data_IF_422510279155
#
_entry.id   IF_422510279155
#
_cell.length_a   1.000
_cell.length_b   1.000
_cell.length_c   1.000
_cell.angle_alpha   90.00
_cell.angle_beta   90.00
_cell.angle_gamma   90.00
#
_symmetry.space_group_name_H-M   'P 1'
#
loop_
_entity.id
_entity.type
_entity.pdbx_description
1 polymer ?
#
# COMPACT_ATOMS: atom_id res chain seq x y z
N UNK A 1 -1.12 22.77 -13.55
CA UNK A 1 -1.10 22.49 -12.31
C UNK A 1 0.34 22.56 -12.12
N UNK A 2 0.52 22.96 -10.66
CA UNK A 2 2.10 22.55 -10.02
C UNK A 2 2.51 20.99 -10.24
N UNK A 3 3.30 20.81 -10.91
CA UNK A 3 4.00 19.48 -11.41
C UNK A 3 4.27 19.08 -9.69
N UNK A 4 3.94 17.94 -9.91
CA UNK A 4 4.39 17.06 -8.18
C UNK A 4 5.75 16.73 -8.12
N UNK A 5 6.20 17.07 -6.96
CA UNK A 5 7.92 17.25 -6.58
C UNK A 5 7.99 15.77 -5.48
N UNK A 6 9.00 15.35 -6.37
CA UNK A 6 9.62 13.59 -6.02
C UNK A 6 10.86 13.87 -5.43
N UNK A 7 11.38 13.94 -4.20
CA UNK A 7 12.57 13.49 -3.90
C UNK A 7 13.37 12.16 -3.77
N UNK A 8 14.10 11.99 -4.37
CA UNK A 8 14.39 10.53 -4.60
C UNK A 8 15.85 10.77 -3.32
N UNK A 9 16.31 9.66 -2.28
CA UNK A 9 17.23 9.68 -1.23
C UNK A 9 18.07 8.23 -1.47
N UNK A 10 19.03 8.18 -2.33
CA UNK A 10 19.91 6.87 -2.55
C UNK A 10 21.45 7.28 -2.74
N UNK A 11 22.24 6.71 -2.17
CA UNK A 11 23.91 6.62 -2.11
C UNK A 11 24.22 6.18 -3.86
N UNK A 12 23.11 5.34 -4.49
CA UNK A 12 23.62 4.98 -5.89
C UNK A 12 23.39 6.40 -6.61
N UNK A 13 24.20 6.72 -7.36
CA UNK A 13 23.88 8.27 -8.03
C UNK A 13 23.45 7.51 -9.31
N UNK A 14 23.98 7.11 -10.28
CA UNK A 14 23.70 6.34 -11.61
C UNK A 14 22.07 5.91 -10.94
N UNK A 15 21.84 5.36 -10.13
CA UNK A 15 20.19 4.75 -9.73
C UNK A 15 19.36 6.10 -9.52
N UNK A 16 19.94 7.42 -9.16
CA UNK A 16 19.36 8.31 -8.74
C UNK A 16 18.79 9.14 -10.09
N UNK A 17 19.90 9.18 -11.00
CA UNK A 17 19.91 9.83 -12.33
C UNK A 17 19.01 8.85 -13.14
N UNK A 18 18.71 8.02 -13.60
CA UNK A 18 17.85 6.66 -13.90
C UNK A 18 16.39 6.93 -13.42
N UNK A 19 16.37 7.03 -11.97
CA UNK A 19 14.88 7.64 -11.98
C UNK A 19 14.48 8.70 -12.14
N UNK A 20 15.70 9.50 -11.91
CA UNK A 20 14.59 11.08 -12.06
C UNK A 20 14.68 11.18 -13.78
N UNK A 21 15.14 10.61 -14.51
CA UNK A 21 14.70 10.87 -15.81
C UNK A 21 13.72 10.52 -16.12
N UNK A 22 13.76 8.98 -15.66
CA UNK A 22 12.36 8.66 -15.85
C UNK A 22 10.65 8.79 -15.80
N UNK A 23 10.89 9.48 -14.27
CA UNK A 23 10.11 10.29 -13.52
C UNK A 23 9.81 12.09 -13.87
N UNK A 24 10.84 12.65 -14.71
CA UNK A 24 10.40 13.64 -15.09
C UNK A 24 9.92 13.74 -16.58
N UNK A 25 10.54 12.41 -17.08
CA UNK A 25 9.46 11.92 -18.39
C UNK A 25 7.68 11.50 -18.44
N UNK A 26 7.78 11.22 -17.45
CA UNK A 26 6.01 11.23 -16.76
C UNK A 26 5.85 12.43 -15.80
N UNK A 27 6.25 13.64 -16.12
CA UNK A 27 5.99 15.17 -15.91
C UNK A 27 6.00 15.32 -14.48
N UNK A 28 6.77 14.74 -13.70
CA UNK A 28 7.08 15.33 -12.44
C UNK A 28 8.27 15.97 -11.93
N UNK A 29 8.59 17.13 -10.76
CA UNK A 29 9.65 17.60 -10.85
C UNK A 29 10.27 17.04 -10.06
N UNK A 30 11.82 16.70 -10.23
CA UNK A 30 12.39 15.91 -9.78
C UNK A 30 14.14 16.31 -8.67
N UNK A 31 14.10 16.47 -7.31
CA UNK A 31 15.38 16.49 -6.95
C UNK A 31 15.77 15.06 -6.57
N UNK A 32 17.08 14.98 -6.44
CA UNK A 32 17.81 13.22 -5.91
C UNK A 32 18.84 14.42 -4.71
N UNK A 33 19.00 13.71 -3.44
CA UNK A 33 20.37 13.34 -2.28
C UNK A 33 20.86 12.26 -2.45
N UNK A 34 22.02 11.85 -1.74
CA UNK A 34 23.05 10.63 -2.23
C UNK A 34 23.42 10.51 -0.72
N UNK A 35 22.47 11.38 0.38
CA UNK A 35 22.30 11.17 2.05
C UNK A 35 21.54 11.23 2.50
N UNK A 36 20.91 11.00 3.23
CA UNK A 36 19.63 11.37 4.69
C UNK A 36 20.20 12.67 5.22
N UNK A 37 21.84 12.82 4.95
CA UNK A 37 22.20 14.18 5.78
C UNK A 37 21.61 15.45 4.84
N UNK A 38 22.33 15.43 3.24
CA UNK A 38 22.19 16.44 2.50
C UNK A 38 20.33 16.08 2.11
N UNK A 39 19.42 15.13 2.52
CA UNK A 39 18.15 15.40 2.22
C UNK A 39 17.50 16.16 3.27
N UNK A 40 18.00 15.90 4.30
CA UNK A 40 17.43 16.72 5.53
C UNK A 40 17.98 18.73 5.14
N UNK A 41 18.83 18.46 4.58
CA UNK A 41 19.17 20.03 4.06
C UNK A 41 17.85 20.75 3.26
N UNK A 42 17.19 19.86 2.39
CA UNK A 42 16.31 20.29 1.69
C UNK A 42 15.05 21.27 2.32
N UNK A 43 14.13 22.03 2.35
CA UNK A 43 13.08 22.21 2.03
C UNK A 43 11.82 21.28 1.85
N UNK A 44 12.13 19.90 2.51
CA UNK A 44 11.15 18.67 2.44
C UNK A 44 9.78 19.14 2.57
N UNK A 45 8.75 20.21 2.99
CA UNK A 45 7.82 20.51 2.50
C UNK A 45 7.20 20.67 1.97
N UNK A 46 8.16 20.88 0.92
CA UNK A 46 7.76 21.15 -0.57
C UNK A 46 7.81 19.90 -1.33
N UNK A 47 7.87 19.00 -0.84
CA UNK A 47 7.77 17.33 -1.86
C UNK A 47 6.76 16.66 -1.47
N UNK A 48 6.06 15.88 -2.67
CA UNK A 48 4.77 15.61 -2.84
C UNK A 48 5.07 14.06 -2.42
N UNK A 49 6.26 13.88 -2.69
CA UNK A 49 6.55 12.32 -2.06
C UNK A 49 7.87 11.95 -2.43
N UNK A 50 8.71 11.12 -1.04
CA UNK A 50 9.68 10.62 -1.38
C UNK A 50 10.25 9.08 -1.53
N UNK A 51 10.69 8.91 -2.46
CA UNK A 51 11.51 7.47 -2.78
C UNK A 51 12.66 7.46 -1.86
N UNK A 52 12.89 6.69 -0.98
CA UNK A 52 13.92 6.50 0.29
C UNK A 52 14.97 5.38 0.47
N UNK A 53 15.77 4.94 0.13
CA UNK A 53 16.78 3.53 0.19
C UNK A 53 17.34 3.47 1.77
N UNK A 54 16.85 2.44 2.24
CA UNK A 54 17.15 2.25 3.61
C UNK A 54 18.42 2.24 4.52
N UNK A 55 19.21 1.59 3.03
CA UNK A 55 20.66 1.16 3.68
C UNK A 55 21.63 2.32 2.59
N UNK A 56 21.61 3.89 3.49
CA UNK A 56 22.37 4.57 3.40
C UNK A 56 23.33 5.01 4.36
N UNK A 57 24.81 5.54 4.67
CA UNK A 57 25.89 6.29 5.32
C UNK A 57 25.62 6.32 6.84
N UNK A 58 25.85 7.43 7.45
CA UNK A 58 25.36 7.30 8.92
C UNK A 58 24.02 7.55 9.62
N UNK A 59 22.97 8.36 8.32
CA UNK A 59 21.83 8.33 8.73
C UNK A 59 21.10 7.16 7.70
N UNK A 60 20.80 6.03 8.23
CA UNK A 60 19.81 5.36 7.67
C UNK A 60 18.75 5.89 7.11
N UNK A 61 18.33 5.06 6.42
CA UNK A 61 16.94 6.05 5.78
C UNK A 61 15.83 5.94 6.67
N UNK A 62 15.71 4.44 7.14
CA UNK A 62 14.55 4.30 8.78
C UNK A 62 14.96 5.73 9.82
N UNK A 63 15.69 5.74 9.64
CA UNK A 63 16.61 7.13 10.58
C UNK A 63 15.41 7.96 10.54
N UNK A 64 16.21 8.42 8.93
CA UNK A 64 15.71 9.78 8.24
C UNK A 64 13.92 9.67 8.33
N UNK A 65 13.23 8.77 8.09
CA UNK A 65 12.00 8.48 7.86
C UNK A 65 11.27 8.68 9.42
N UNK A 66 11.90 8.52 10.50
CA UNK A 66 11.24 8.63 11.78
C UNK A 66 11.80 10.04 12.09
N UNK A 67 12.38 10.81 11.76
CA UNK A 67 12.58 12.65 11.68
C UNK A 67 11.26 13.08 11.28
N UNK A 68 11.03 12.75 9.65
CA UNK A 68 10.25 13.46 9.07
C UNK A 68 8.85 12.84 9.29
N UNK A 69 8.43 11.70 9.95
CA UNK A 69 6.99 11.18 10.24
C UNK A 69 6.87 12.20 11.78
N UNK A 70 7.78 12.88 12.91
CA UNK A 70 8.48 13.27 14.04
C UNK A 70 7.59 14.68 14.05
N UNK A 71 8.16 15.21 12.66
CA UNK A 71 7.89 16.76 12.62
C UNK A 71 6.35 16.82 11.66
N UNK A 72 5.35 17.88 11.92
CA UNK A 72 4.17 17.88 11.86
C UNK A 72 4.32 19.11 10.49
N UNK A 73 5.26 19.50 10.27
CA UNK A 73 5.53 20.04 8.65
C UNK A 73 5.83 18.48 7.71
N UNK A 74 6.26 17.98 8.05
CA UNK A 74 6.67 16.76 7.15
C UNK A 74 6.12 15.33 7.34
N UNK A 75 5.09 15.02 8.38
CA UNK A 75 4.42 14.01 8.69
C UNK A 75 3.77 13.34 7.27
N UNK A 76 2.99 14.26 6.92
CA UNK A 76 2.13 13.82 5.94
C UNK A 76 2.71 13.61 4.68
N UNK A 77 3.62 13.60 4.21
CA UNK A 77 4.75 13.39 3.04
C UNK A 77 4.45 11.62 2.91
N UNK A 78 4.32 11.37 1.98
CA UNK A 78 4.11 9.74 1.34
C UNK A 78 5.50 9.27 1.72
N UNK A 79 6.41 8.14 1.96
CA UNK A 79 7.89 7.87 1.73
C UNK A 79 7.64 6.37 1.21
N UNK A 80 8.07 5.94 0.09
CA UNK A 80 7.79 4.57 -0.19
C UNK A 80 9.28 4.44 -0.47
N UNK A 81 9.80 3.43 0.85
CA UNK A 81 11.47 2.92 0.62
C UNK A 81 11.55 2.27 -0.37
N UNK A 82 12.58 1.94 -0.89
CA UNK A 82 13.82 1.12 -1.86
C UNK A 82 14.70 0.40 -1.70
N UNK A 83 14.55 -0.49 -1.38
CA UNK A 83 15.55 -1.23 -0.46
C UNK A 83 16.34 -2.51 -1.19
N UNK A 84 17.38 -3.02 -0.37
CA UNK A 84 18.11 -4.48 -1.25
C UNK A 84 17.50 -5.21 0.11
N UNK A 85 16.97 -4.73 1.30
CA UNK A 85 16.46 -5.59 2.54
C UNK A 85 15.90 -6.54 2.27
N UNK A 86 15.46 -7.93 2.25
CA UNK A 86 14.49 -8.28 2.17
C UNK A 86 14.41 -9.21 3.47
N UNK A 87 14.29 -8.89 4.30
CA UNK A 87 14.32 -9.33 6.04
C UNK A 87 13.06 -9.01 6.44
N UNK A 88 11.81 -9.82 6.67
CA UNK A 88 10.74 -9.59 7.21
C UNK A 88 10.92 -8.52 8.19
N UNK A 89 11.79 -8.25 9.38
CA UNK A 89 11.44 -7.49 10.56
C UNK A 89 11.79 -6.24 9.66
N UNK A 90 12.10 -5.96 8.58
CA UNK A 90 13.08 -4.75 8.18
C UNK A 90 11.81 -4.44 7.51
N UNK A 91 10.79 -5.16 6.43
CA UNK A 91 9.33 -4.24 6.20
C UNK A 91 8.71 -4.49 6.69
N UNK A 92 8.24 -5.05 7.70
CA UNK A 92 7.45 -4.58 9.02
C UNK A 92 7.82 -3.61 9.89
N UNK A 93 9.23 -2.89 10.37
CA UNK A 93 9.25 -1.91 10.68
C UNK A 93 9.40 -0.64 9.98
N UNK A 94 9.67 -0.85 8.37
CA UNK A 94 9.37 0.18 7.77
C UNK A 94 7.83 0.83 7.34
N UNK A 95 7.12 -0.28 7.54
CA UNK A 95 5.49 -0.29 7.46
C UNK A 95 5.08 0.46 8.69
N UNK A 96 5.44 0.01 10.16
CA UNK A 96 5.04 -0.14 11.54
C UNK A 96 5.60 1.84 11.52
N UNK A 97 6.60 2.15 10.52
CA UNK A 97 6.54 3.86 10.88
C UNK A 97 6.26 4.61 9.96
N UNK A 98 5.13 4.26 9.33
CA UNK A 98 4.11 4.68 8.24
C UNK A 98 4.50 5.15 7.09
N UNK A 99 5.21 4.12 6.45
CA UNK A 99 5.54 4.22 5.02
C UNK A 99 4.47 3.88 4.20
N UNK A 100 4.19 4.83 3.14
CA UNK A 100 3.24 4.61 2.24
C UNK A 100 2.62 3.43 1.23
N UNK A 101 4.64 2.68 1.47
CA UNK A 101 4.83 1.74 0.44
C UNK A 101 5.93 1.30 0.20
N UNK A 102 6.87 0.37 -0.24
CA UNK A 102 8.01 -0.35 -0.12
C UNK A 102 8.14 -1.10 -1.51
N UNK A 103 9.25 -1.18 -1.82
CA UNK A 103 9.69 -1.62 -3.32
C UNK A 103 11.01 -2.15 -2.86
N UNK A 104 11.59 -3.57 -3.48
CA UNK A 104 12.62 -4.37 -2.90
C UNK A 104 13.35 -4.46 -4.33
N UNK A 105 14.47 -3.79 -4.11
CA UNK A 105 15.97 -3.88 -4.98
C UNK A 105 16.35 -5.53 -5.32
N UNK A 106 16.82 -5.94 -6.46
CA UNK A 106 16.04 -5.76 -7.48
C UNK A 106 14.76 -4.98 -8.14
N UNK A 107 14.61 -4.11 -8.88
CA UNK A 107 13.44 -3.30 -9.44
C UNK A 107 13.11 -2.59 -10.74
N UNK A 108 12.14 -2.73 -11.35
CA UNK A 108 12.45 -2.25 -12.68
C UNK A 108 11.78 -0.65 -12.76
N UNK A 109 12.40 0.35 -13.10
CA UNK A 109 11.89 1.23 -13.29
C UNK A 109 10.23 1.63 -13.41
N UNK A 110 9.99 0.83 -14.41
CA UNK A 110 7.89 0.92 -14.56
C UNK A 110 7.51 0.28 -13.28
N UNK A 111 8.38 -0.07 -12.17
CA UNK A 111 7.39 -0.67 -10.98
C UNK A 111 7.47 0.43 -10.26
N UNK A 112 8.91 1.51 -9.59
CA UNK A 112 9.13 2.41 -9.46
C UNK A 112 7.81 3.52 -10.10
N UNK A 113 7.95 3.76 -11.15
CA UNK A 113 6.61 4.60 -11.49
C UNK A 113 5.59 4.59 -11.27
N UNK A 114 5.05 3.27 -11.45
CA UNK A 114 3.78 2.66 -11.05
C UNK A 114 3.39 2.75 -9.56
N UNK A 115 4.32 2.68 -8.91
CA UNK A 115 4.12 2.91 -7.42
C UNK A 115 3.48 3.98 -7.26
N UNK A 116 4.90 5.41 -7.25
CA UNK A 116 4.74 6.76 -7.61
C UNK A 116 3.54 7.18 -7.45
N UNK A 117 2.92 6.81 -8.89
CA UNK A 117 1.52 7.21 -9.55
C UNK A 117 0.57 6.72 -8.03
N UNK A 118 0.77 5.30 -8.18
CA UNK A 118 -0.33 4.84 -7.14
C UNK A 118 -0.35 5.68 -5.60
N UNK A 119 0.90 5.91 -4.95
CA UNK A 119 1.21 6.86 -3.68
C UNK A 119 0.22 7.82 -4.25
N UNK A 120 0.59 9.04 -5.01
CA UNK A 120 0.66 10.29 -5.22
C UNK A 120 -1.14 10.67 -5.75
N UNK A 121 -1.64 9.50 -6.65
CA UNK A 121 -2.90 9.66 -6.77
C UNK A 121 -3.87 9.29 -5.26
N UNK A 122 -3.34 8.60 -4.39
CA UNK A 122 -4.23 8.31 -2.38
C UNK A 122 -3.72 9.60 -1.96
N UNK A 123 -3.04 10.14 -1.80
CA UNK A 123 -2.80 11.52 -1.06
C UNK A 123 -3.14 13.08 -1.79
N UNK A 124 -3.01 12.86 -3.16
CA UNK A 124 -4.08 14.11 -3.73
C UNK A 124 -5.65 13.95 -3.64
N UNK A 125 -6.28 12.85 -3.58
CA UNK A 125 -7.68 12.87 -2.99
C UNK A 125 -7.56 13.15 -1.61
N UNK A 126 -6.46 13.40 -0.73
CA UNK A 126 -6.44 13.74 0.70
C UNK A 126 -6.87 15.11 0.74
N UNK A 127 -6.19 16.09 -0.39
CA UNK A 127 -6.18 17.66 -0.46
C UNK A 127 -7.58 18.23 -0.68
N UNK A 128 -8.23 17.21 -1.72
CA UNK A 128 -9.18 18.19 -2.48
C UNK A 128 -10.75 17.89 -2.03
N UNK A 129 -10.95 17.67 -0.54
CA UNK A 129 -12.15 17.56 0.31
C UNK A 129 -12.66 18.15 0.93
N UNK A 130 -12.87 19.94 0.68
CA UNK A 130 -13.88 20.78 1.40
C UNK A 130 -14.99 20.52 0.37
N UNK A 131 -15.84 19.72 1.32
CA UNK A 131 -17.37 19.42 0.29
C UNK A 131 -17.44 18.58 -0.96
N UNK A 132 -17.81 17.34 -0.91
CA UNK A 132 -18.68 16.72 -1.06
C UNK A 132 -18.02 14.81 -1.42
N UNK A 133 -18.91 14.09 -0.70
CA UNK A 133 -18.53 12.62 -0.26
C UNK A 133 -16.99 11.97 0.09
N UNK A 134 -17.07 11.82 1.72
CA UNK A 134 -16.31 11.09 2.43
C UNK A 134 -16.08 10.14 1.40
N UNK A 135 -14.91 9.61 0.47
CA UNK A 135 -14.38 8.17 0.50
C UNK A 135 -13.59 7.93 1.66
N UNK A 136 -14.52 7.37 2.45
CA UNK A 136 -14.09 6.55 3.84
C UNK A 136 -13.02 5.94 3.22
N UNK A 137 -11.87 5.36 4.41
CA UNK A 137 -10.90 4.00 4.10
C UNK A 137 -11.78 2.83 4.61
N UNK A 138 -13.07 3.15 4.73
CA UNK A 138 -14.13 1.80 4.53
C UNK A 138 -14.95 2.07 4.04
N UNK A 139 -15.24 0.26 3.49
CA UNK A 139 -15.91 -0.25 2.59
C UNK A 139 -16.78 -0.70 3.23
N UNK A 140 -18.11 -0.21 2.25
CA UNK A 140 -19.43 -0.26 2.94
C UNK A 140 -20.63 -1.24 1.81
N UNK A 141 -20.79 -2.20 2.34
CA UNK A 141 -22.63 -2.64 1.68
C UNK A 141 -23.09 -3.02 2.61
N UNK A 142 -24.23 -2.53 2.47
CA UNK A 142 -25.65 -2.58 3.31
C UNK A 142 -24.75 -2.57 4.88
N UNK A 143 -25.18 -2.85 5.96
CA UNK A 143 -24.70 -3.54 7.39
C UNK A 143 -23.23 -3.72 7.05
N UNK A 144 -22.38 -4.48 6.37
CA UNK A 144 -20.90 -4.83 6.16
C UNK A 144 -19.97 -3.39 5.71
N UNK A 145 -19.38 -3.28 7.03
CA UNK A 145 -18.45 -1.98 7.14
C UNK A 145 -17.00 -2.79 7.34
N UNK A 146 -16.04 -2.62 6.50
CA UNK A 146 -14.70 -2.83 6.81
C UNK A 146 -13.92 -1.45 6.35
N UNK A 147 -13.49 -1.56 8.21
CA UNK A 147 -12.52 -0.18 8.07
C UNK A 147 -10.95 -0.59 7.20
N UNK A 148 -10.55 -0.02 6.71
CA UNK A 148 -9.53 -0.51 5.61
C UNK A 148 -8.20 -0.25 6.70
N UNK A 149 -8.34 1.69 7.75
CA UNK A 149 -7.21 2.18 8.40
C UNK A 149 -6.74 1.18 10.15
N UNK A 150 -8.07 1.13 10.36
CA UNK A 150 -7.86 -0.07 11.85
C UNK A 150 -8.12 -1.30 11.49
N UNK A 151 -8.00 -1.88 10.06
CA UNK A 151 -8.06 -3.56 9.99
C UNK A 151 -9.52 -4.40 10.64
N UNK A 152 -10.79 -3.60 10.53
CA UNK A 152 -11.87 -4.18 11.36
C UNK A 152 -12.99 -4.31 10.62
N UNK A 153 -13.75 -5.66 11.09
CA UNK A 153 -14.80 -5.37 10.42
C UNK A 153 -16.20 -5.32 11.01
N UNK A 154 -17.09 -4.97 10.96
CA UNK A 154 -18.49 -4.83 11.66
C UNK A 154 -19.66 -5.51 10.58
N UNK A 155 -20.63 -6.15 11.16
CA UNK A 155 -21.98 -6.54 11.05
C UNK A 155 -23.05 -6.07 11.51
N UNK A 156 -23.62 -5.30 10.97
CA UNK A 156 -25.11 -4.80 11.89
C UNK A 156 -24.51 -3.90 13.19
N UNK A 157 -23.20 -3.20 13.06
CA UNK A 157 -22.95 -2.61 14.52
C UNK A 157 -22.13 -3.18 15.28
N UNK A 158 -22.16 -5.10 15.39
CA UNK A 158 -21.55 -5.64 15.57
C UNK A 158 -20.03 -5.75 15.13
N UNK A 159 -18.85 -5.68 16.08
CA UNK A 159 -17.72 -6.39 15.44
C UNK A 159 -17.16 -7.74 15.48
N UNK A 160 -17.07 -7.77 14.19
CA UNK A 160 -16.55 -9.30 13.73
C UNK A 160 -15.34 -9.69 13.83
N UNK A 161 -14.41 -10.85 14.73
CA UNK A 161 -13.45 -10.72 15.01
C UNK A 161 -13.10 -11.88 13.32
N UNK A 162 -11.93 -11.15 12.28
CA UNK A 162 -11.33 -11.51 11.31
C UNK A 162 -10.30 -11.54 11.35
N UNK A 163 -9.84 -13.10 10.75
CA UNK A 163 -7.86 -13.06 10.83
C UNK A 163 -7.54 -11.77 10.16
N UNK A 164 -5.88 -11.72 9.97
CA UNK A 164 -5.53 -10.76 8.82
C UNK A 164 -5.88 -11.36 7.70
N UNK A 165 -5.47 -12.82 7.11
CA UNK A 165 -6.13 -12.81 5.90
C UNK A 165 -7.42 -13.06 5.79
N UNK A 166 -7.79 -13.74 6.09
CA UNK A 166 -10.18 -13.02 6.26
C UNK A 166 -9.91 -12.16 5.96
N UNK A 167 -9.79 -11.23 6.30
CA UNK A 167 -10.12 -9.66 6.25
C UNK A 167 -9.47 -9.03 4.82
N UNK A 168 -8.02 -9.60 4.82
CA UNK A 168 -7.36 -9.51 3.15
C UNK A 168 -8.53 -10.08 2.00
N UNK A 169 -8.94 -10.90 2.48
CA UNK A 169 -9.69 -11.96 1.34
C UNK A 169 -11.00 -11.19 1.23
N UNK A 170 -11.67 -11.03 2.28
CA UNK A 170 -13.04 -10.41 2.04
C UNK A 170 -12.97 -8.63 1.59
N UNK A 171 -11.77 -7.82 1.74
CA UNK A 171 -11.53 -6.53 0.84
C UNK A 171 -11.31 -6.79 -0.37
N UNK A 172 -10.57 -7.92 -0.56
CA UNK A 172 -9.98 -8.01 -2.39
C UNK A 172 -11.35 -8.56 -2.61
N UNK A 173 -12.35 -9.15 -2.53
CA UNK A 173 -13.46 -9.45 -3.07
C UNK A 173 -14.86 -7.99 -3.09
N UNK A 174 -14.77 -7.57 -2.28
CA UNK A 174 -15.49 -6.37 -2.54
C UNK A 174 -15.01 -5.43 -3.29
N UNK A 175 -13.75 -5.10 -3.19
CA UNK A 175 -13.13 -4.06 -3.87
C UNK A 175 -13.35 -4.80 -6.03
N UNK A 176 -13.35 -5.80 -5.50
CA UNK A 176 -13.65 -6.77 -7.18
C UNK A 176 -15.64 -7.54 -7.45
N UNK A 177 -16.39 -6.47 -6.66
CA UNK A 177 -17.47 -7.12 -6.37
C UNK A 177 -18.43 -7.10 -7.67
N UNK A 178 -19.02 -7.90 -8.38
CA UNK A 178 -19.58 -8.46 -9.48
C UNK A 178 -18.86 -9.26 -10.71
N UNK A 179 -17.28 -9.63 -10.09
CA UNK A 179 -16.25 -10.57 -10.92
C UNK A 179 -16.05 -11.41 -9.86
N UNK A 180 -15.67 -12.74 -11.08
CA UNK A 180 -14.96 -13.99 -10.24
C UNK A 180 -13.98 -14.17 -10.55
N UNK A 181 -13.08 -14.48 -8.80
CA UNK A 181 -11.63 -14.07 -8.95
C UNK A 181 -11.30 -15.17 -9.21
N UNK A 182 -10.04 -16.04 -9.73
CA UNK A 182 -9.80 -17.49 -9.91
C UNK A 182 -8.86 -17.86 -8.41
N UNK A 183 -8.78 -18.92 -7.97
CA UNK A 183 -8.07 -19.18 -7.16
C UNK A 183 -6.57 -18.72 -6.66
N UNK A 184 -5.98 -19.08 -7.56
CA UNK A 184 -4.72 -18.65 -8.31
C UNK A 184 -4.70 -17.18 -7.85
N UNK A 185 -5.61 -16.14 -8.14
CA UNK A 185 -5.70 -15.16 -8.22
C UNK A 185 -6.04 -14.39 -6.79
N UNK A 186 -6.37 -15.27 -6.00
CA UNK A 186 -6.78 -14.98 -4.60
C UNK A 186 -5.55 -15.39 -3.80
N UNK A 187 -4.91 -16.50 -4.04
CA UNK A 187 -3.72 -17.45 -3.30
C UNK A 187 -2.55 -15.60 -4.10
N UNK A 188 -2.43 -15.41 -4.88
CA UNK A 188 -0.83 -14.71 -5.37
C UNK A 188 -1.49 -13.18 -4.78
N UNK A 189 -2.63 -12.75 -4.21
CA UNK A 189 -2.83 -11.56 -3.76
C UNK A 189 -2.47 -11.23 -2.15
N UNK A 190 -3.44 -12.86 -1.60
CA UNK A 190 -3.38 -12.55 -0.22
C UNK A 190 -2.23 -13.55 0.35
N UNK A 191 -1.76 -14.51 -0.39
CA UNK A 191 -0.87 -15.06 0.17
C UNK A 191 0.47 -15.33 -0.67
N UNK A 192 0.95 -13.91 -1.30
CA UNK A 192 1.87 -13.73 -1.98
C UNK A 192 3.37 -13.70 -1.68
N UNK A 193 3.23 -14.12 -0.43
CA UNK A 193 4.77 -14.28 0.52
C UNK A 193 4.83 -15.80 1.08
N UNK A 194 3.82 -16.55 1.20
CA UNK A 194 4.04 -17.66 1.72
C UNK A 194 4.62 -19.20 0.78
N UNK A 195 5.78 -18.97 0.85
CA UNK A 195 6.25 -20.76 -0.17
C UNK A 195 5.45 -21.54 -1.03
N UNK A 196 4.47 -22.47 -0.19
CA UNK A 196 3.70 -23.01 -0.36
C UNK A 196 2.48 -23.01 0.08
N UNK A 197 1.05 -22.76 -0.50
CA UNK A 197 -0.19 -22.73 -0.02
C UNK A 197 -0.99 -23.82 -0.79
N UNK A 198 -1.88 -24.22 -0.64
CA UNK A 198 -2.55 -25.51 -1.41
C UNK A 198 -3.84 -24.65 -1.93
N UNK A 199 -4.46 -24.53 -2.99
CA UNK A 199 -5.76 -24.01 -3.56
C UNK A 199 -7.18 -24.18 -2.31
N UNK A 200 -6.54 -25.18 -1.27
CA UNK A 200 -7.89 -25.53 -0.44
C UNK A 200 -8.06 -24.72 0.57
N UNK A 201 -6.79 -23.88 0.73
CA UNK A 201 -6.29 -22.78 1.78
C UNK A 201 -7.37 -21.74 1.58
N UNK A 202 -8.08 -21.66 0.49
CA UNK A 202 -9.07 -20.35 0.32
C UNK A 202 -10.07 -20.72 0.18
N UNK A 203 -10.55 -21.98 -0.11
CA UNK A 203 -11.93 -22.75 0.62
C UNK A 203 -12.39 -22.78 1.86
N UNK A 204 -11.29 -22.77 2.49
CA UNK A 204 -11.36 -23.23 3.56
C UNK A 204 -11.96 -21.30 4.71
N UNK A 205 -11.11 -20.60 4.01
CA UNK A 205 -10.92 -19.15 4.37
C UNK A 205 -12.06 -18.90 3.87
N UNK A 206 -12.86 -19.19 2.88
CA UNK A 206 -14.21 -18.72 2.54
C UNK A 206 -14.95 -19.23 3.21
N UNK A 207 -15.06 -20.34 3.85
CA UNK A 207 -16.05 -21.36 4.56
C UNK A 207 -16.18 -20.59 5.66
N UNK A 208 -14.72 -19.98 6.51
CA UNK A 208 -14.92 -19.40 7.67
C UNK A 208 -15.09 -18.21 7.47
N UNK A 209 -15.08 -17.71 6.38
CA UNK A 209 -15.60 -16.17 6.38
C UNK A 209 -16.90 -15.94 6.46
N UNK A 210 -17.43 -16.69 5.28
CA UNK A 210 -19.19 -16.89 5.34
C UNK A 210 -20.05 -17.13 6.50
N UNK A 211 -19.00 -18.17 7.01
CA UNK A 211 -19.83 -18.39 8.84
C UNK A 211 -19.65 -16.90 9.55
N UNK A 212 -18.66 -16.49 9.68
CA UNK A 212 -18.13 -15.59 10.85
C UNK A 212 -18.92 -13.92 9.97
N UNK A 213 -18.99 -13.66 9.02
CA UNK A 213 -20.04 -12.66 8.74
C UNK A 213 -21.31 -12.73 8.09
N UNK A 214 -21.91 -13.70 8.71
CA UNK A 214 -23.59 -14.02 9.04
C UNK A 214 -24.04 -14.14 7.67
N UNK A 215 -25.07 -13.50 7.55
CA UNK A 215 -25.95 -12.91 6.40
C UNK A 215 -25.77 -12.30 5.19
N UNK A 216 -24.28 -11.59 5.30
CA UNK A 216 -23.67 -11.26 4.33
C UNK A 216 -22.53 -12.06 3.81
N UNK A 217 -22.39 -13.79 4.55
CA UNK A 217 -22.17 -14.79 4.12
C UNK A 217 -22.24 -15.16 2.44
N UNK A 218 -23.83 -15.08 2.11
CA UNK A 218 -24.45 -15.43 0.94
C UNK A 218 -23.92 -14.57 -0.36
N UNK A 219 -23.12 -12.94 0.13
CA UNK A 219 -22.89 -12.01 -1.21
C UNK A 219 -21.79 -12.54 -1.60
N UNK A 220 -20.99 -13.81 -0.76
CA UNK A 220 -19.93 -14.74 -1.46
C UNK A 220 -20.21 -15.54 -2.19
N UNK A 221 -19.57 -15.72 -3.64
CA UNK A 221 -20.62 -16.82 -4.60
C UNK A 221 -19.39 -17.21 -4.85
N UNK A 222 -19.75 -19.13 -5.30
CA UNK A 222 -18.53 -19.27 -5.56
C UNK A 222 -19.69 -19.70 -6.92
N UNK A 223 -18.27 -19.57 -7.93
CA UNK A 223 -18.58 -20.18 -9.49
C UNK A 223 -17.61 -21.66 -9.53
N UNK A 224 -18.16 -22.75 -9.61
CA UNK A 224 -17.94 -24.02 -9.74
C UNK A 224 -16.50 -23.88 -10.73
N UNK A 225 -15.40 -24.93 -10.77
CA UNK A 225 -14.18 -24.62 -11.71
C UNK A 225 -13.41 -23.20 -11.66
N UNK A 226 -14.17 -22.23 -11.47
CA UNK A 226 -13.92 -20.50 -11.54
C UNK A 226 -13.52 -20.47 -10.47
N UNK A 227 -14.04 -20.06 -9.23
CA UNK A 227 -13.31 -19.28 -8.27
C UNK A 227 -14.55 -18.38 -7.44
N UNK A 228 -14.33 -17.52 -6.92
CA UNK A 228 -15.52 -17.26 -6.16
C UNK A 228 -15.03 -15.71 -6.74
N UNK A 229 -16.09 -14.97 -6.25
CA UNK A 229 -16.86 -13.64 -6.29
C UNK A 229 -17.55 -13.11 -5.43
N UNK A 230 -17.60 -11.44 -5.25
CA UNK A 230 -18.52 -11.31 -4.42
C UNK A 230 -19.78 -10.46 -5.11
N UNK A 231 -21.20 -10.71 -4.58
CA UNK A 231 -22.44 -9.53 -4.93
C UNK A 231 -22.06 -8.44 -5.56
N UNK A 232 -22.76 -7.93 -7.06
CA UNK A 232 -22.98 -6.38 -6.78
C UNK A 232 -23.91 -5.80 -5.87
#
# INVERSE_FOLDING_TARGET
MAANRILIVDDEETLCEVLKLNLENEGYDVDTAFSAEQALGYKLKEYSLILLDIMMGEISGIKMAKILKSDVATADIPIIFCTARDTEDDMIMGLNLGADDYIMKPYTVRNVVARVKSVLRRTSSHKTVTKATEKSNVLQVEGLILDLEFKRCTVDGEEVKLTRKEFELLVYLVLHRGKICSREQLLSRVWSNEVVVLDRTIDVNITRLRSKIGAYGSYIVTRSGFGYGFRD
#
